data_IF_778165294133
#
_entry.id   IF_778165294133
#
_cell.length_a   1.000
_cell.length_b   1.000
_cell.length_c   1.000
_cell.angle_alpha   90.00
_cell.angle_beta   90.00
_cell.angle_gamma   90.00
#
_symmetry.space_group_name_H-M   'P 1'
#
loop_
_entity.id
_entity.type
_entity.pdbx_description
1 polymer ?
#
# COMPACT_ATOMS: atom_id res chain seq x y z
N UNK A 1 -1.33 14.80 29.55
CA UNK A 1 -2.04 16.03 29.36
C UNK A 1 -2.08 15.67 27.60
N UNK A 2 -3.17 15.53 27.21
CA UNK A 2 -3.95 15.12 25.85
C UNK A 2 -3.41 16.47 25.03
N UNK A 3 -2.41 16.55 24.23
CA UNK A 3 -2.40 17.84 23.31
C UNK A 3 -3.70 18.05 22.54
N UNK A 4 -4.34 19.14 22.75
CA UNK A 4 -5.30 19.47 21.75
C UNK A 4 -4.50 19.03 20.06
N UNK A 5 -5.34 17.92 19.15
CA UNK A 5 -5.28 18.04 18.41
C UNK A 5 -5.62 18.98 17.14
N UNK A 6 -5.01 19.97 16.56
CA UNK A 6 -5.70 21.13 16.14
C UNK A 6 -5.22 20.71 14.35
N UNK A 7 -6.44 20.40 13.20
CA UNK A 7 -6.00 20.86 11.70
C UNK A 7 -5.03 22.21 11.50
N UNK A 8 -3.87 22.22 11.39
CA UNK A 8 -3.31 22.70 11.11
C UNK A 8 -3.55 23.81 9.92
N UNK A 9 -4.67 23.45 8.71
CA UNK A 9 -5.20 23.97 7.68
C UNK A 9 -6.63 24.18 7.84
N UNK A 10 -7.14 24.13 8.70
CA UNK A 10 -8.89 24.35 9.08
C UNK A 10 -9.03 25.22 10.41
N UNK A 11 -8.06 25.37 11.37
CA UNK A 11 -8.50 25.79 12.19
C UNK A 11 -9.27 25.51 13.70
N UNK A 12 -10.05 24.14 13.29
CA UNK A 12 -11.32 23.45 13.57
C UNK A 12 -10.44 22.40 14.72
N UNK A 13 -11.05 22.19 15.66
CA UNK A 13 -10.54 21.09 16.68
C UNK A 13 -10.91 19.46 16.27
N UNK A 14 -10.13 18.67 16.10
CA UNK A 14 -10.33 17.35 15.64
C UNK A 14 -10.46 16.72 16.62
N UNK A 15 -11.60 15.95 16.90
CA UNK A 15 -12.24 15.28 18.13
C UNK A 15 -11.85 13.97 17.57
N UNK A 16 -12.26 13.28 16.33
CA UNK A 16 -11.95 11.96 15.82
C UNK A 16 -10.91 12.14 14.86
N UNK A 17 -9.23 11.82 14.12
CA UNK A 17 -8.55 12.06 13.27
C UNK A 17 -8.91 10.79 12.61
N UNK A 18 -8.49 10.84 10.98
CA UNK A 18 -9.05 9.93 10.00
C UNK A 18 -7.63 8.87 10.15
N UNK A 19 -6.15 9.28 10.79
CA UNK A 19 -5.56 8.33 11.00
C UNK A 19 -4.41 9.06 11.82
N UNK A 20 -3.54 8.04 13.10
CA UNK A 20 -2.70 8.52 14.05
C UNK A 20 -1.30 8.07 13.67
N UNK A 21 -0.51 7.83 13.60
CA UNK A 21 0.79 7.39 13.37
C UNK A 21 1.12 6.61 14.76
N UNK A 22 1.59 5.37 14.98
CA UNK A 22 1.65 4.60 16.15
C UNK A 22 3.54 4.76 16.08
N UNK A 23 3.64 6.21 16.84
CA UNK A 23 5.16 6.41 17.44
C UNK A 23 5.50 6.90 18.99
N UNK A 24 6.21 5.74 19.60
CA UNK A 24 6.68 5.93 20.61
C UNK A 24 8.11 5.92 21.47
N UNK A 25 7.96 5.92 23.02
CA UNK A 25 9.39 6.33 23.25
C UNK A 25 10.14 5.32 22.82
N UNK A 26 10.44 4.02 22.70
CA UNK A 26 11.15 3.22 21.38
C UNK A 26 11.70 3.59 20.56
N UNK A 27 10.72 4.03 19.48
CA UNK A 27 11.00 4.78 18.44
C UNK A 27 11.98 5.71 18.03
N UNK A 28 11.87 6.85 19.29
CA UNK A 28 12.49 7.76 19.10
C UNK A 28 13.82 7.46 19.85
N UNK A 29 14.23 6.43 20.97
CA UNK A 29 15.07 6.03 21.11
C UNK A 29 16.11 5.58 20.32
N UNK A 30 15.29 4.47 19.09
CA UNK A 30 15.82 4.18 17.67
C UNK A 30 16.85 4.72 16.92
N UNK A 31 15.83 5.91 16.74
CA UNK A 31 16.48 6.72 15.97
C UNK A 31 17.50 7.48 16.59
N UNK A 32 17.23 7.62 17.36
CA UNK A 32 18.47 8.45 19.01
C UNK A 32 19.85 7.82 18.11
N UNK A 33 19.97 6.49 18.63
CA UNK A 33 20.96 4.89 18.38
C UNK A 33 21.11 5.26 17.18
N UNK A 34 20.52 5.44 15.87
CA UNK A 34 21.14 5.66 14.61
C UNK A 34 21.64 6.94 14.07
N UNK A 35 21.64 8.10 14.55
CA UNK A 35 22.10 8.62 14.74
C UNK A 35 23.50 8.97 15.03
N UNK A 36 24.00 8.00 16.21
CA UNK A 36 25.28 7.62 16.34
C UNK A 36 26.24 7.02 15.49
N UNK A 37 25.61 6.35 14.94
CA UNK A 37 26.50 5.80 13.71
C UNK A 37 27.32 7.30 12.94
N UNK A 38 28.43 6.36 12.52
CA UNK A 38 28.89 7.10 11.50
C UNK A 38 28.88 6.62 9.97
N UNK A 39 27.81 5.43 9.81
CA UNK A 39 27.24 5.06 8.61
C UNK A 39 25.89 5.78 8.14
N UNK A 40 25.14 6.74 7.78
CA UNK A 40 24.09 6.79 7.49
C UNK A 40 22.75 6.32 6.89
N UNK A 41 23.93 5.68 5.56
CA UNK A 41 23.37 5.21 4.49
C UNK A 41 23.85 3.74 4.13
N UNK A 42 23.36 2.55 3.58
CA UNK A 42 23.23 1.34 2.80
C UNK A 42 24.25 0.51 4.15
N UNK A 43 23.97 1.10 5.48
CA UNK A 43 24.92 0.56 6.70
C UNK A 43 24.21 -0.44 7.32
N UNK A 44 24.52 -0.92 8.69
CA UNK A 44 24.21 -2.17 8.93
C UNK A 44 22.62 -2.71 9.52
N UNK A 45 22.14 -1.24 10.20
CA UNK A 45 20.60 -1.42 10.58
C UNK A 45 19.95 -1.60 9.03
N UNK A 46 20.03 -1.12 7.85
CA UNK A 46 19.20 -1.08 6.76
C UNK A 46 19.34 -2.38 6.36
N UNK A 47 20.40 -3.44 6.71
CA UNK A 47 20.53 -4.96 6.17
C UNK A 47 20.09 -5.98 7.70
N UNK A 48 19.93 -5.35 8.69
CA UNK A 48 19.15 -5.85 9.93
C UNK A 48 17.51 -6.10 9.29
N UNK A 49 16.99 -4.51 9.18
CA UNK A 49 15.59 -4.27 8.80
C UNK A 49 15.36 -5.50 7.62
N UNK A 50 16.19 -5.42 6.58
CA UNK A 50 16.04 -6.11 5.00
C UNK A 50 15.92 -7.61 5.38
N UNK A 51 16.90 -7.91 6.58
CA UNK A 51 16.84 -9.80 7.08
C UNK A 51 15.23 -10.09 7.85
N UNK A 52 15.32 -8.96 8.92
CA UNK A 52 14.43 -9.18 9.71
C UNK A 52 12.67 -8.76 8.82
N UNK A 53 13.04 -8.12 7.59
CA UNK A 53 11.37 -7.96 7.07
C UNK A 53 10.99 -9.35 6.09
N UNK A 54 12.48 -9.52 5.32
CA UNK A 54 12.26 -10.95 5.09
C UNK A 54 11.49 -12.39 5.40
N UNK A 55 12.46 -12.11 6.36
CA UNK A 55 11.88 -13.30 7.52
C UNK A 55 10.67 -12.99 8.59
N UNK A 56 9.77 -11.80 8.25
CA UNK A 56 8.31 -11.08 8.75
C UNK A 56 7.30 -12.08 7.55
N UNK A 57 7.61 -11.98 6.36
CA UNK A 57 6.41 -12.57 5.14
C UNK A 57 7.04 -13.24 4.59
N UNK A 58 8.33 -14.09 5.01
CA UNK A 58 8.45 -15.34 4.88
C UNK A 58 9.06 -15.20 3.03
N UNK A 59 9.42 -14.07 2.66
CA UNK A 59 10.42 -14.07 1.62
C UNK A 59 12.39 -13.89 1.94
N UNK A 60 12.76 -14.54 0.37
CA UNK A 60 14.27 -15.23 0.99
C UNK A 60 14.96 -13.71 1.18
N UNK A 61 14.49 -12.77 0.13
CA UNK A 61 15.30 -11.23 -0.13
C UNK A 61 14.29 -10.22 0.11
N UNK A 62 14.73 -9.13 1.12
CA UNK A 62 14.09 -7.86 1.01
C UNK A 62 14.86 -6.39 0.37
N UNK A 63 14.51 -5.56 0.44
CA UNK A 63 15.45 -4.46 -0.70
C UNK A 63 14.41 -3.12 0.26
N UNK A 64 15.46 -2.58 0.92
CA UNK A 64 14.66 -1.36 1.53
C UNK A 64 14.95 0.15 0.39
N UNK A 65 13.61 0.53 0.08
CA UNK A 65 13.44 1.30 -1.05
C UNK A 65 13.58 3.21 -0.67
N UNK A 66 13.75 4.17 -1.52
CA UNK A 66 13.04 5.80 -0.66
C UNK A 66 11.01 5.75 -0.64
N UNK A 67 10.77 4.70 -0.82
CA UNK A 67 8.71 4.65 -1.31
C UNK A 67 8.89 3.63 -1.74
N UNK A 68 7.31 3.38 -1.73
CA UNK A 68 6.46 1.80 -2.39
C UNK A 68 6.47 2.40 -4.05
N UNK A 69 6.36 3.74 -4.22
CA UNK A 69 6.02 4.04 -5.75
C UNK A 69 7.91 3.68 -6.99
N UNK A 70 9.12 3.70 -5.82
CA UNK A 70 9.99 3.63 -6.35
C UNK A 70 10.14 2.08 -6.25
N UNK A 71 9.41 1.21 -5.40
CA UNK A 71 9.66 0.02 -5.27
C UNK A 71 9.01 -0.97 -6.51
N UNK A 72 7.84 -0.37 -7.23
CA UNK A 72 7.37 -0.41 -8.05
C UNK A 72 7.74 -0.37 -9.08
N UNK A 73 8.26 1.02 -9.52
CA UNK A 73 8.94 0.91 -10.82
C UNK A 73 10.40 0.33 -10.82
N UNK A 74 11.18 0.20 -9.75
CA UNK A 74 12.29 -0.73 -10.08
C UNK A 74 11.71 -2.05 -10.57
N UNK A 75 10.73 -2.70 -9.41
CA UNK A 75 10.38 -3.75 -10.04
C UNK A 75 10.10 -4.20 -11.48
N UNK A 76 9.08 -3.19 -11.91
CA UNK A 76 8.95 -3.23 -13.27
C UNK A 76 10.50 -3.13 -14.53
N UNK A 77 10.71 -2.44 -14.24
CA UNK A 77 12.36 -2.14 -14.73
C UNK A 77 13.29 -3.47 -14.55
N UNK A 78 13.12 -3.79 -13.26
CA UNK A 78 13.84 -5.19 -13.15
C UNK A 78 13.68 -6.49 -14.37
N UNK A 79 12.56 -5.91 -14.37
CA UNK A 79 11.14 -7.25 -15.32
C UNK A 79 11.71 -7.06 -16.87
N UNK A 80 12.20 -5.63 -17.17
CA UNK A 80 12.51 -5.24 -18.28
C UNK A 80 11.72 -4.63 -19.28
N UNK A 81 10.38 -4.11 -18.23
CA UNK A 81 8.90 -4.07 -18.86
C UNK A 81 8.90 -2.23 -19.08
N UNK A 82 9.12 -1.98 -20.25
CA UNK A 82 9.38 -0.46 -20.71
C UNK A 82 8.36 -0.19 -21.93
N UNK A 83 9.01 0.70 -22.56
CA UNK A 83 8.29 1.08 -23.85
C UNK A 83 7.98 0.03 -24.78
N UNK A 84 6.47 0.34 -25.20
CA UNK A 84 6.06 -0.70 -26.33
C UNK A 84 5.07 -1.87 -25.06
N UNK A 85 5.29 -1.99 -23.81
CA UNK A 85 4.53 -2.82 -23.13
C UNK A 85 3.41 -2.35 -22.83
N UNK A 86 2.27 -3.20 -22.13
CA UNK A 86 1.43 -2.82 -21.68
C UNK A 86 1.28 -3.86 -19.72
N UNK A 87 0.63 -3.19 -18.85
CA UNK A 87 0.41 -3.53 -17.53
C UNK A 87 -1.00 -3.30 -17.40
N UNK A 88 -1.31 -4.08 -16.53
CA UNK A 88 -2.43 -4.08 -16.68
C UNK A 88 -2.72 -4.35 -14.78
N UNK A 89 -3.53 -2.99 -14.37
CA UNK A 89 -3.80 -2.43 -12.96
C UNK A 89 -4.90 -2.22 -12.41
N UNK A 90 -5.54 -2.20 -11.41
CA UNK A 90 -7.09 -1.87 -11.38
C UNK A 90 -7.12 -0.15 -11.23
N UNK A 91 -8.90 0.42 -11.51
CA UNK A 91 -9.02 1.17 -11.84
C UNK A 91 -8.96 2.51 -10.67
N UNK A 92 -9.16 1.52 -9.54
CA UNK A 92 -9.45 1.97 -7.63
C UNK A 92 -8.04 1.80 -7.28
N UNK A 93 -6.89 2.52 -7.72
CA UNK A 93 -5.50 2.60 -6.44
C UNK A 93 -5.47 4.04 -6.60
N UNK A 94 -4.35 3.77 -5.69
CA UNK A 94 -3.46 4.71 -5.63
C UNK A 94 -2.48 5.18 -6.63
N UNK A 95 -2.52 6.63 -7.15
CA UNK A 95 -2.28 7.17 -8.15
C UNK A 95 -0.62 6.59 -8.49
N UNK A 96 0.15 5.96 -7.48
CA UNK A 96 1.35 5.71 -7.54
C UNK A 96 1.79 3.92 -8.31
N UNK A 97 0.48 3.32 -8.54
CA UNK A 97 0.29 2.13 -9.00
C UNK A 97 0.92 2.57 -11.04
N UNK A 98 -0.12 3.38 -11.26
CA UNK A 98 -0.23 4.26 -12.51
C UNK A 98 1.14 4.60 -13.18
N UNK A 99 1.70 5.08 -12.30
CA UNK A 99 2.76 5.75 -12.26
C UNK A 99 4.04 5.27 -12.67
N UNK A 100 4.03 4.11 -11.95
CA UNK A 100 5.47 3.79 -11.40
C UNK A 100 5.51 2.61 -13.27
N UNK A 101 4.26 2.53 -13.93
CA UNK A 101 4.32 2.12 -15.13
C UNK A 101 4.82 2.99 -15.95
N UNK A 102 4.09 4.60 -15.98
CA UNK A 102 4.53 5.15 -16.96
C UNK A 102 5.73 5.56 -17.08
N UNK A 103 6.27 5.60 -15.40
CA UNK A 103 8.05 6.00 -15.12
C UNK A 103 8.96 4.65 -15.94
N UNK A 104 8.52 3.95 -16.65
CA UNK A 104 8.87 2.73 -17.47
C UNK A 104 9.16 3.16 -18.89
N UNK A 105 8.27 3.91 -19.02
CA UNK A 105 7.37 4.48 -20.22
C UNK A 105 6.52 3.25 -21.00
N UNK A 106 5.81 2.54 -20.28
CA UNK A 106 5.19 1.07 -20.53
C UNK A 106 3.70 2.03 -20.15
N UNK A 107 2.54 1.36 -21.02
CA UNK A 107 1.29 1.78 -20.66
C UNK A 107 0.19 1.11 -19.21
N UNK A 108 0.42 1.72 -18.50
CA UNK A 108 -0.87 1.00 -17.74
C UNK A 108 -2.43 0.48 -18.94
N UNK A 109 -3.03 -0.50 -18.29
CA UNK A 109 -4.04 -0.81 -18.61
C UNK A 109 -5.10 -0.85 -17.31
N UNK A 110 -5.95 -0.22 -17.28
CA UNK A 110 -7.15 0.08 -16.71
C UNK A 110 -8.22 -1.29 -15.99
N UNK A 111 -8.17 -2.20 -15.59
CA UNK A 111 -9.01 -2.88 -15.02
C UNK A 111 -9.91 -2.84 -13.86
N UNK A 112 -11.40 -3.30 -14.10
CA UNK A 112 -12.71 -3.05 -13.00
C UNK A 112 -12.16 -4.02 -11.53
N UNK A 113 -12.87 -3.33 -10.93
CA UNK A 113 -12.59 -3.91 -9.67
C UNK A 113 -13.94 -4.98 -9.08
N UNK A 114 -14.00 -6.09 -8.53
CA UNK A 114 -14.77 -6.51 -7.67
C UNK A 114 -15.86 -5.50 -6.59
N UNK A 115 -17.11 -5.49 -6.48
CA UNK A 115 -17.90 -5.16 -6.09
C UNK A 115 -18.02 -5.08 -4.52
N UNK A 116 -17.07 -6.57 -4.24
CA UNK A 116 -17.30 -7.02 -2.84
C UNK A 116 -16.19 -7.04 -2.17
N UNK A 117 -15.52 -6.10 -2.72
CA UNK A 117 -13.63 -6.13 -2.42
C UNK A 117 -12.77 -5.08 -2.27
N UNK A 118 -13.25 -4.50 -3.64
CA UNK A 118 -12.62 -3.36 -4.41
C UNK A 118 -11.19 -3.84 -4.41
N UNK A 119 -10.67 -5.17 -4.61
CA UNK A 119 -9.70 -5.81 -5.17
C UNK A 119 -10.17 -5.69 -7.03
N UNK A 120 -8.60 -6.11 -7.43
CA UNK A 120 -9.02 -5.93 -9.31
C UNK A 120 -9.90 -7.35 -9.61
N UNK A 121 -10.35 -7.72 -10.47
CA UNK A 121 -11.57 -8.71 -11.40
C UNK A 121 -10.75 -8.97 -11.76
N UNK A 122 -10.47 -10.53 -11.32
CA UNK A 122 -9.91 -11.25 -12.88
C UNK A 122 -10.82 -11.95 -14.22
N UNK A 123 -11.96 -11.23 -14.04
CA UNK A 123 -13.33 -11.17 -15.18
C UNK A 123 -12.28 -10.00 -16.26
N UNK A 124 -12.12 -9.00 -15.46
CA UNK A 124 -11.45 -7.37 -15.98
C UNK A 124 -10.44 -7.62 -16.94
N UNK A 125 -9.50 -8.55 -15.93
CA UNK A 125 -8.21 -8.86 -16.42
C UNK A 125 -8.39 -9.44 -17.53
N UNK A 126 -9.27 -10.39 -17.66
CA UNK A 126 -9.28 -11.63 -18.77
C UNK A 126 -9.60 -10.92 -20.29
N UNK A 127 -10.43 -10.03 -19.84
CA UNK A 127 -10.88 -8.84 -20.75
C UNK A 127 -10.01 -7.70 -21.41
N UNK A 128 -9.19 -7.38 -20.62
CA UNK A 128 -8.49 -6.47 -20.90
C UNK A 128 -6.66 -7.16 -21.44
N UNK A 129 -6.48 -8.43 -21.47
CA UNK A 129 -5.30 -8.67 -21.90
C UNK A 129 -4.85 -8.26 -23.38
N UNK A 130 -4.11 -7.96 -23.75
CA UNK A 130 -3.21 -7.97 -25.45
C UNK A 130 -2.20 -8.68 -25.47
N UNK A 131 -1.80 -9.13 -26.58
CA UNK A 131 -0.02 -9.28 -27.20
C UNK A 131 0.85 -8.58 -26.70
N UNK A 132 0.78 -7.00 -26.11
CA UNK A 132 1.51 -5.79 -25.58
C UNK A 132 1.52 -6.49 -24.05
N UNK A 133 0.53 -7.24 -23.39
CA UNK A 133 0.45 -7.28 -21.74
C UNK A 133 1.98 -8.17 -21.71
N UNK A 134 2.30 -7.65 -20.46
CA UNK A 134 3.56 -8.36 -19.91
C UNK A 134 3.60 -8.65 -18.11
N UNK A 135 2.88 -7.34 -17.81
CA UNK A 135 2.52 -7.82 -16.18
C UNK A 135 1.40 -7.64 -15.90
N UNK A 136 0.67 -7.48 -14.50
CA UNK A 136 -0.37 -7.61 -13.68
C UNK A 136 0.13 -7.24 -12.26
N UNK A 137 -0.31 -5.66 -11.76
CA UNK A 137 0.03 -5.07 -10.63
C UNK A 137 -1.42 -5.65 -9.94
N UNK A 138 -1.54 -6.84 -8.91
CA UNK A 138 -3.16 -6.52 -8.26
C UNK A 138 -2.72 -5.72 -6.80
N UNK A 139 -3.22 -4.83 -6.21
CA UNK A 139 -3.29 -3.97 -5.30
C UNK A 139 -4.02 -4.39 -3.99
N UNK A 140 -3.64 -5.51 -2.93
CA UNK A 140 -4.11 -5.66 -1.73
C UNK A 140 -4.90 -4.82 -0.99
N UNK A 141 -6.24 -4.24 -1.62
CA UNK A 141 -6.95 -3.01 -1.29
C UNK A 141 -7.18 -2.98 0.26
N UNK A 142 -6.77 -1.95 0.93
CA UNK A 142 -7.25 -1.90 2.22
C UNK A 142 -6.82 -2.68 3.31
N UNK A 143 -6.39 -3.78 2.81
CA UNK A 143 -5.41 -4.64 3.71
C UNK A 143 -6.27 -6.03 3.24
N UNK A 144 -7.43 -6.21 2.57
CA UNK A 144 -7.41 -7.37 2.31
C UNK A 144 -6.96 -8.05 1.03
N UNK A 145 -6.47 -9.21 1.33
CA UNK A 145 -6.03 -9.97 0.04
C UNK A 145 -6.66 -10.10 -1.50
N UNK A 146 -6.11 -9.98 -2.50
CA UNK A 146 -6.69 -10.35 -3.74
C UNK A 146 -6.88 -12.04 -3.62
N UNK A 147 -7.83 -12.56 -4.67
CA UNK A 147 -7.17 -14.07 -5.29
C UNK A 147 -6.45 -14.12 -5.80
N UNK A 148 -5.35 -14.21 -5.02
CA UNK A 148 -3.88 -14.67 -5.51
C UNK A 148 -3.81 -16.06 -6.36
N UNK A 149 -4.77 -17.36 -5.98
CA UNK A 149 -4.72 -18.29 -6.78
C UNK A 149 -5.54 -18.46 -8.05
N UNK A 150 -6.06 -17.24 -8.44
CA UNK A 150 -6.89 -17.00 -9.55
C UNK A 150 -6.06 -15.88 -10.24
N UNK A 151 -4.97 -15.09 -9.74
CA UNK A 151 -4.31 -14.40 -10.60
C UNK A 151 -3.13 -15.01 -10.91
N UNK A 152 -2.96 -15.94 -10.12
CA UNK A 152 -1.26 -17.02 -10.79
C UNK A 152 -1.79 -17.51 -11.75
N UNK A 153 -2.81 -18.50 -11.38
CA UNK A 153 -3.17 -18.96 -12.43
C UNK A 153 -3.62 -18.21 -13.95
N UNK A 154 -4.11 -17.49 -13.89
CA UNK A 154 -4.21 -16.65 -15.30
C UNK A 154 -3.07 -15.86 -15.90
N UNK A 155 -2.05 -15.70 -14.55
CA UNK A 155 -0.82 -14.72 -15.02
C UNK A 155 -0.08 -16.01 -15.83
N UNK A 156 0.08 -17.49 -15.27
CA UNK A 156 0.90 -18.35 -15.59
C UNK A 156 0.29 -18.99 -17.04
N UNK A 157 -0.86 -19.41 -17.43
CA UNK A 157 -1.42 -19.54 -18.63
C UNK A 157 -1.37 -18.41 -19.65
N UNK A 158 -1.02 -17.24 -19.31
CA UNK A 158 -0.78 -15.87 -20.39
C UNK A 158 0.86 -15.56 -20.55
N UNK A 159 1.51 -16.24 -19.68
CA UNK A 159 3.18 -15.52 -19.79
C UNK A 159 3.20 -14.60 -18.84
N UNK A 160 2.64 -14.22 -17.98
CA UNK A 160 2.39 -12.85 -17.51
C UNK A 160 3.30 -12.99 -15.96
N UNK A 161 3.99 -11.23 -15.78
CA UNK A 161 4.36 -11.17 -14.70
C UNK A 161 3.52 -10.62 -13.76
N UNK A 162 4.53 -10.98 -12.25
CA UNK A 162 2.87 -10.57 -11.11
C UNK A 162 3.90 -9.39 -10.52
N UNK A 163 3.43 -8.21 -10.22
CA UNK A 163 3.88 -7.47 -8.97
C UNK A 163 2.63 -7.06 -8.41
N UNK A 164 2.87 -7.51 -6.80
CA UNK A 164 2.30 -7.25 -6.10
C UNK A 164 2.47 -6.18 -5.68
N UNK A 165 1.27 -4.72 -5.11
CA UNK A 165 1.02 -4.05 -4.89
C UNK A 165 0.64 -4.01 -3.49
N UNK A 166 1.43 -4.10 -2.06
CA UNK A 166 1.01 -4.90 -1.21
C UNK A 166 1.55 -3.27 -0.25
N UNK A 167 1.27 -2.06 -0.37
CA UNK A 167 1.35 -0.58 0.48
C UNK A 167 0.08 -1.16 1.31
N UNK A 168 -0.92 -1.64 1.72
CA UNK A 168 -1.68 -1.52 2.28
C UNK A 168 -1.65 -2.81 3.14
N UNK A 169 -1.15 -3.99 2.69
CA UNK A 169 -1.20 -5.41 3.03
C UNK A 169 0.11 -5.67 3.71
N UNK A 170 0.72 -5.14 4.90
CA UNK A 170 1.72 -5.49 5.54
C UNK A 170 1.44 -6.13 6.49
N UNK A 171 1.44 -7.88 6.60
CA UNK A 171 0.89 -8.63 7.74
C UNK A 171 -0.17 -9.33 7.20
N UNK A 172 -0.81 -8.92 5.82
CA UNK A 172 -2.06 -9.98 5.17
C UNK A 172 -1.65 -10.83 4.60
N UNK A 173 -2.55 -11.63 5.05
CA UNK A 173 -1.89 -13.34 4.30
C UNK A 173 -3.31 -13.78 3.38
N UNK A 174 -2.88 -15.05 2.55
CA UNK A 174 -3.76 -15.51 1.26
C UNK A 174 -3.03 -17.22 2.12
N UNK A 175 -4.22 -17.74 1.89
CA UNK A 175 -3.84 -19.07 2.42
C UNK A 175 -2.04 -19.53 2.91
N UNK A 176 -2.70 -19.20 4.17
CA UNK A 176 -1.48 -18.86 4.92
C UNK A 176 0.18 -18.38 4.97
N UNK A 177 0.14 -18.09 3.27
CA UNK A 177 1.20 -16.85 3.14
C UNK A 177 1.15 -15.54 2.97
N UNK A 178 1.82 -15.08 3.14
CA UNK A 178 2.14 -13.15 3.57
C UNK A 178 2.07 -13.04 1.88
N UNK A 179 1.14 -11.92 1.51
CA UNK A 179 0.81 -11.42 0.34
C UNK A 179 2.40 -10.52 -0.03
N UNK A 180 2.78 -10.53 -1.44
CA UNK A 180 3.98 -9.88 -1.39
C UNK A 180 4.67 -10.92 -1.72
N UNK A 181 4.58 -12.76 -1.71
CA UNK A 181 5.19 -13.46 -2.22
C UNK A 181 4.85 -14.22 -3.32
N UNK A 182 3.60 -14.21 -4.00
CA UNK A 182 3.19 -14.85 -4.64
C UNK A 182 3.73 -14.25 -6.38
N UNK A 183 3.88 -13.42 -6.45
CA UNK A 183 4.10 -12.54 -7.83
C UNK A 183 6.04 -12.95 -7.36
N UNK A 184 6.30 -12.07 -8.56
CA UNK A 184 8.01 -11.66 -9.01
C UNK A 184 8.48 -10.78 -7.64
N UNK A 185 7.91 -9.86 -7.35
CA UNK A 185 8.03 -9.06 -6.49
C UNK A 185 6.97 -8.44 -5.34
N UNK A 186 6.77 -8.02 -4.56
CA UNK A 186 6.06 -7.27 -3.38
C UNK A 186 6.52 -6.16 -3.43
N UNK A 187 5.52 -5.02 -3.02
CA UNK A 187 5.88 -3.81 -2.95
C UNK A 187 5.33 -3.15 -1.46
N UNK A 188 5.86 -2.70 -1.04
CA UNK A 188 5.50 -2.14 0.76
C UNK A 188 5.93 -0.96 0.81
N UNK A 189 4.92 -0.02 1.33
CA UNK A 189 5.24 1.69 1.75
C UNK A 189 5.05 1.81 2.87
N UNK A 190 6.07 2.61 3.76
CA UNK A 190 6.17 2.88 5.10
C UNK A 190 6.04 4.67 5.27
N UNK A 191 4.54 4.93 4.40
CA UNK A 191 4.09 6.67 4.43
C UNK A 191 3.50 6.17 5.85
N UNK A 192 3.60 7.24 6.63
CA UNK A 192 3.00 8.10 7.66
C UNK A 192 1.53 7.51 8.09
N UNK A 193 0.57 7.33 6.89
CA UNK A 193 -0.47 6.75 7.36
C UNK A 193 -0.46 4.79 7.45
N UNK A 194 0.76 4.53 6.87
CA UNK A 194 0.63 2.72 6.84
C UNK A 194 0.52 2.05 7.89
N UNK A 195 0.51 0.94 8.62
CA UNK A 195 0.19 0.22 9.28
C UNK A 195 1.77 0.33 10.30
N UNK A 196 3.19 0.24 8.90
CA UNK A 196 4.36 0.56 9.90
C UNK A 196 4.81 1.95 9.27
N UNK A 197 5.29 2.75 10.00
CA UNK A 197 5.92 3.87 9.37
C UNK A 197 7.29 4.31 9.47
N UNK A 198 8.32 4.72 8.50
CA UNK A 198 9.20 5.33 8.67
C UNK A 198 9.76 7.03 8.13
N UNK A 199 8.66 7.28 8.07
CA UNK A 199 8.27 8.61 7.62
C UNK A 199 7.79 8.52 5.60
N UNK A 200 9.07 8.75 5.50
CA UNK A 200 8.96 7.75 4.14
C UNK A 200 10.39 6.23 3.81
N UNK A 201 9.47 5.85 3.15
CA UNK A 201 10.25 4.17 3.06
C UNK A 201 9.11 3.34 2.14
N UNK A 202 9.80 2.43 1.89
CA UNK A 202 9.14 1.52 1.53
C UNK A 202 10.29 0.40 1.38
N UNK A 203 9.93 -1.18 1.15
CA UNK A 203 10.25 -2.49 0.90
C UNK A 203 9.89 -3.32 -0.47
N UNK A 204 10.80 -3.71 -1.04
CA UNK A 204 10.86 -4.65 -2.07
C UNK A 204 11.20 -6.25 -1.39
N UNK A 205 10.33 -7.56 -1.69
CA UNK A 205 10.23 -8.57 -1.49
C UNK A 205 10.34 -9.11 -2.67
N UNK A 206 11.52 -10.47 -2.69
CA UNK A 206 11.32 -11.13 -3.89
C UNK A 206 11.94 -12.77 -3.28
N UNK A 207 11.94 -13.49 -4.38
CA UNK A 207 11.90 -15.63 -3.99
C UNK A 207 13.44 -15.73 -4.52
N UNK A 208 13.88 -14.82 -5.53
CA UNK A 208 14.94 -14.96 -6.88
C UNK A 208 16.26 -13.54 -6.24
N UNK A 209 17.30 -14.68 -5.77
CA UNK A 209 18.47 -13.93 -5.54
C UNK A 209 19.22 -13.39 -7.10
N UNK A 210 18.38 -13.49 -8.05
CA UNK A 210 19.19 -12.77 -9.38
C UNK A 210 18.88 -11.21 -9.42
N UNK A 211 17.45 -10.71 -9.13
CA UNK A 211 16.13 -10.10 -9.57
C UNK A 211 16.80 -9.21 -7.99
N UNK A 212 17.13 -9.98 -6.73
CA UNK A 212 17.38 -9.13 -5.21
C UNK A 212 18.66 -8.26 -5.87
N UNK A 213 19.77 -8.74 -6.66
CA UNK A 213 21.49 -8.14 -6.59
C UNK A 213 20.61 -7.20 -7.88
N UNK A 214 20.27 -7.64 -8.93
CA UNK A 214 19.51 -6.37 -9.68
C UNK A 214 18.63 -5.04 -9.22
N UNK A 215 17.99 -5.71 -8.35
CA UNK A 215 17.41 -4.23 -7.72
C UNK A 215 17.96 -3.68 -6.94
N UNK A 216 19.03 -4.29 -5.74
CA UNK A 216 20.05 -3.39 -5.07
C UNK A 216 21.18 -2.55 -6.10
N UNK A 217 21.42 -3.05 -7.27
CA UNK A 217 21.97 -2.90 -8.69
C UNK A 217 21.38 -0.88 -8.69
N UNK A 218 20.23 -1.13 -9.23
CA UNK A 218 19.23 -0.25 -9.57
C UNK A 218 18.65 0.78 -8.89
N UNK A 219 18.75 0.13 -7.39
CA UNK A 219 18.68 1.56 -6.47
C UNK A 219 19.46 2.00 -5.96
N UNK A 220 20.58 2.14 -6.62
CA UNK A 220 21.85 2.75 -6.43
C UNK A 220 22.79 2.79 -7.57
N UNK A 221 22.19 3.78 -8.71
CA UNK A 221 22.59 4.24 -9.93
C UNK A 221 23.14 3.18 -10.84
N UNK A 222 22.70 2.00 -10.89
CA UNK A 222 23.01 0.74 -11.43
C UNK A 222 24.67 0.14 -10.58
N UNK A 223 25.20 0.70 -9.66
CA UNK A 223 26.45 0.15 -9.47
C UNK A 223 26.23 -1.48 -9.10
N UNK A 224 27.70 -1.94 -9.80
CA UNK A 224 27.82 -3.56 -9.34
C UNK A 224 28.09 -4.16 -8.28
N UNK A 225 28.98 -3.36 -7.60
CA UNK A 225 29.67 -3.47 -6.22
C UNK A 225 28.90 -2.58 -5.44
N UNK A 226 28.75 -3.41 -3.97
CA UNK A 226 28.34 -2.55 -2.81
C UNK A 226 28.93 -1.80 -2.21
N UNK A 227 28.65 -0.82 -1.75
CA UNK A 227 29.70 -0.27 -0.51
C UNK A 227 30.59 -0.99 -0.05
N UNK A 228 30.36 -1.86 0.91
CA UNK A 228 31.45 -2.74 1.69
C UNK A 228 32.04 -3.56 0.61
N UNK A 229 31.69 -4.09 -0.67
CA UNK A 229 32.97 -5.09 -1.64
C UNK A 229 33.83 -3.66 -2.04
N UNK A 230 33.02 -2.53 -2.21
CA UNK A 230 34.45 -1.30 -3.09
C UNK A 230 35.11 -1.05 -1.67
N UNK A 231 34.94 -1.13 -0.18
CA UNK A 231 36.25 -0.66 0.24
C UNK A 231 36.94 -1.98 1.30
N UNK A 232 36.27 -3.15 0.87
CA UNK A 232 36.92 -4.72 0.93
C UNK A 232 38.04 -5.71 0.38
N UNK A 233 37.48 -5.07 -0.79
CA UNK A 233 38.44 -5.60 -2.29
C UNK A 233 38.43 -4.57 -3.80
N UNK A 234 40.24 -4.32 -3.62
CA UNK A 234 40.04 -3.27 -4.62
C UNK A 234 39.95 -1.82 -4.18
N UNK A 235 40.12 -0.67 -5.17
CA UNK A 235 40.29 -0.20 -5.30
C UNK A 235 38.68 0.56 -5.00
N UNK A 236 38.16 1.96 -4.02
CA UNK A 236 36.67 1.93 -3.70
C UNK A 236 35.92 2.74 -4.71
N UNK A 237 36.95 3.18 -5.30
CA UNK A 237 36.51 3.95 -7.66
C UNK A 237 36.45 2.52 -8.40
N UNK A 238 36.82 1.39 -8.25
CA UNK A 238 36.92 0.40 -9.05
C UNK A 238 35.18 -0.32 -9.12
N UNK A 239 34.58 0.48 -10.03
CA UNK A 239 33.27 -0.21 -10.00
C UNK A 239 32.42 -0.31 -11.04
N UNK A 240 31.87 -0.75 -11.82
CA UNK A 240 31.12 -0.65 -13.10
C UNK A 240 29.68 -0.07 -12.91
N UNK A 241 29.16 -0.01 -13.87
CA UNK A 241 27.75 1.01 -14.10
C UNK A 241 26.96 0.42 -15.54
N UNK A 242 26.51 -1.46 -15.37
CA UNK A 242 26.08 -1.91 -16.83
C UNK A 242 24.53 -1.55 -17.33
N UNK A 243 24.00 -0.35 -16.07
CA UNK A 243 22.61 -0.33 -16.51
C UNK A 243 22.50 0.78 -15.46
N UNK A 244 21.65 2.25 -16.75
CA UNK A 244 20.92 3.37 -15.82
C UNK A 244 19.95 2.68 -14.76
N UNK A 245 20.76 3.15 -13.62
CA UNK A 245 19.94 3.14 -12.07
C UNK A 245 19.34 4.42 -11.19
N UNK A 246 18.96 4.59 -10.26
CA UNK A 246 18.33 5.19 -9.61
C UNK A 246 18.67 5.64 -7.96
N UNK A 247 18.35 6.52 -7.69
CA UNK A 247 18.95 7.61 -6.36
C UNK A 247 17.60 7.22 -5.47
N UNK A 248 17.35 5.43 -5.24
CA UNK A 248 16.12 5.11 -4.31
C UNK A 248 16.34 4.52 -2.82
N UNK A 249 17.44 4.73 -2.49
CA UNK A 249 18.20 4.68 -1.36
C UNK A 249 17.33 4.71 0.03
N UNK A 250 17.05 3.89 0.90
CA UNK A 250 16.43 4.50 2.40
C UNK A 250 17.70 4.58 3.24
N UNK A 251 17.79 5.25 3.86
CA UNK A 251 19.28 6.13 5.26
C UNK A 251 18.83 4.58 6.38
N UNK A 252 20.13 4.77 7.59
CA UNK A 252 19.89 4.20 8.54
C UNK A 252 19.31 4.86 9.79
N UNK A 253 18.36 5.99 9.44
CA UNK A 253 17.96 6.54 10.87
C UNK A 253 16.32 5.97 10.18
N UNK A 254 15.87 6.30 9.12
CA UNK A 254 14.03 5.52 8.62
C UNK A 254 14.80 3.84 8.57
N UNK A 255 15.53 3.06 8.44
CA UNK A 255 15.74 1.83 8.67
C UNK A 255 15.17 1.49 10.14
N UNK A 256 15.77 2.19 11.21
CA UNK A 256 16.04 2.31 12.35
C UNK A 256 14.61 2.00 12.94
N UNK A 257 13.74 3.06 12.75
CA UNK A 257 12.51 3.17 12.63
C UNK A 257 12.02 1.80 12.24
N UNK A 258 11.76 1.88 10.99
CA UNK A 258 11.19 0.43 10.06
C UNK A 258 11.51 -0.59 11.47
N UNK A 259 12.98 -0.76 11.85
CA UNK A 259 13.07 -2.00 12.39
C UNK A 259 12.37 -2.28 13.91
N UNK A 260 12.12 -1.01 14.53
CA UNK A 260 11.31 -1.15 15.51
C UNK A 260 10.18 -1.04 15.75
N UNK A 261 9.41 -0.93 14.30
CA UNK A 261 8.07 -0.79 14.40
C UNK A 261 8.10 -2.26 13.72
N UNK A 262 8.40 -2.57 12.69
CA UNK A 262 8.49 -3.95 12.74
C UNK A 262 7.77 -5.19 13.77
N UNK A 263 8.87 -5.26 14.83
CA UNK A 263 8.68 -5.68 16.54
C UNK A 263 7.07 -5.44 16.46
N UNK A 264 6.43 -4.28 16.25
CA UNK A 264 4.84 -4.08 16.94
C UNK A 264 3.79 -4.44 16.26
N UNK A 265 4.54 -4.80 14.82
CA UNK A 265 3.16 -4.53 14.02
C UNK A 265 2.08 -5.18 14.29
N UNK A 266 2.35 -6.97 14.54
CA UNK A 266 1.53 -7.73 15.04
C UNK A 266 0.36 -7.42 15.59
N UNK A 267 1.04 -6.68 16.76
CA UNK A 267 -0.11 -6.12 17.94
C UNK A 267 -0.70 -4.72 17.59
N UNK A 268 -0.15 -4.01 16.48
CA UNK A 268 -0.83 -3.22 16.00
C UNK A 268 -2.01 -3.49 14.51
N UNK A 269 -1.57 -4.56 14.34
CA UNK A 269 -2.86 -5.46 13.05
C UNK A 269 -3.77 -5.70 14.38
N UNK A 270 -3.73 -6.53 15.32
CA UNK A 270 -4.63 -7.17 15.87
C UNK A 270 -5.35 -5.90 16.96
N UNK A 271 -5.44 -5.03 16.89
CA UNK A 271 -5.78 -3.32 17.60
C UNK A 271 -6.62 -3.14 16.23
N UNK A 272 -6.11 -2.79 14.94
CA UNK A 272 -6.80 -2.63 13.31
C UNK A 272 -8.11 -3.19 13.40
N UNK A 273 -7.86 -4.55 13.75
CA UNK A 273 -8.76 -5.60 13.60
C UNK A 273 -9.62 -5.21 14.28
N UNK A 274 -9.48 -5.69 15.40
CA UNK A 274 -10.62 -5.19 16.62
C UNK A 274 -11.51 -3.88 16.89
N UNK A 275 -10.82 -3.21 16.08
CA UNK A 275 -11.52 -1.81 15.53
C UNK A 275 -12.44 -2.47 14.39
N UNK A 276 -12.08 -2.67 13.54
CA UNK A 276 -12.89 -3.54 12.13
C UNK A 276 -14.42 -4.09 12.67
N UNK A 277 -14.04 -5.21 13.60
CA UNK A 277 -14.96 -5.82 14.49
C UNK A 277 -16.04 -5.27 14.90
N UNK A 278 -15.28 -3.77 15.74
CA UNK A 278 -16.68 -3.55 16.10
C UNK A 278 -17.34 -2.24 15.48
N UNK A 279 -16.79 -2.26 14.30
CA UNK A 279 -17.54 -1.39 13.41
C UNK A 279 -18.23 -2.14 13.05
N UNK A 280 -17.79 -3.47 12.07
CA UNK A 280 -19.11 -4.47 11.65
C UNK A 280 -20.14 -4.64 12.24
N UNK A 281 -19.48 -5.08 14.03
CA UNK A 281 -20.68 -5.09 14.90
C UNK A 281 -21.95 -4.00 14.83
N UNK A 282 -21.35 -2.91 14.68
CA UNK A 282 -22.66 -1.31 15.19
C UNK A 282 -23.34 -1.11 13.71
N UNK A 283 -22.61 -1.36 12.54
CA UNK A 283 -22.79 -0.78 11.46
C UNK A 283 -23.80 -1.54 10.39
N UNK A 284 -23.65 -2.97 10.80
CA UNK A 284 -24.40 -3.77 9.97
C UNK A 284 -25.56 -3.61 9.73
N UNK A 285 -26.44 -2.84 10.71
CA UNK A 285 -27.79 -2.62 11.33
C UNK A 285 -28.34 -1.09 10.90
N UNK A 286 -27.37 -0.55 10.21
CA UNK A 286 -27.54 0.89 9.77
C UNK A 286 -27.78 0.65 8.42
N UNK A 287 -29.44 0.88 8.26
CA UNK A 287 -29.99 1.39 6.96
C UNK A 287 -29.12 1.81 5.70
N UNK A 288 -29.34 1.37 4.98
CA UNK A 288 -28.14 2.26 3.51
C UNK A 288 -27.08 2.34 3.69
N UNK A 289 -26.42 1.96 4.77
CA UNK A 289 -24.90 1.32 4.56
C UNK A 289 -24.66 -0.42 4.40
N UNK A 290 -23.50 -0.21 3.51
CA UNK A 290 -22.93 -1.46 3.21
C UNK A 290 -21.74 -1.86 4.07
N UNK A 291 -21.01 -2.22 4.64
CA UNK A 291 -19.71 -2.74 5.00
C UNK A 291 -19.56 -4.21 3.76
N UNK A 292 -17.78 -3.77 4.04
CA UNK A 292 -17.00 -4.66 3.26
C UNK A 292 -16.39 -5.84 4.56
N UNK A 293 -17.10 -7.08 4.82
CA UNK A 293 -17.06 -8.23 5.91
C UNK A 293 -16.37 -8.56 5.13
N UNK A 294 -14.96 -8.94 5.82
CA UNK A 294 -13.87 -10.17 5.60
C UNK A 294 -14.16 -11.38 6.83
N UNK A 295 -14.71 -12.60 5.74
CA UNK A 295 -14.83 -13.39 6.94
C UNK A 295 -13.08 -14.31 7.12
N UNK A 296 -12.24 -13.69 6.92
CA UNK A 296 -10.56 -13.93 7.19
C UNK A 296 -10.18 -12.83 7.79
N UNK A 297 -11.09 -11.87 8.23
CA UNK A 297 -10.29 -10.60 8.90
C UNK A 297 -9.21 -10.77 9.71
N UNK A 298 -9.17 -11.67 10.76
CA UNK A 298 -7.81 -12.18 11.38
C UNK A 298 -6.20 -12.63 10.34
N UNK A 299 -6.83 -12.49 9.05
CA UNK A 299 -5.56 -12.66 7.90
C UNK A 299 -5.56 -11.63 7.21
N UNK A 300 -6.20 -10.31 7.63
CA UNK A 300 -6.19 -8.63 6.71
C UNK A 300 -5.54 -7.99 7.61
N UNK A 301 -4.54 -6.87 7.18
CA UNK A 301 -3.74 -5.97 8.15
C UNK A 301 -4.59 -5.17 8.36
N UNK A 302 -5.84 -4.70 7.80
CA UNK A 302 -7.16 -3.44 8.24
C UNK A 302 -6.29 -2.43 8.11
N UNK A 303 -5.82 -2.26 6.86
CA UNK A 303 -5.46 -0.81 6.63
C UNK A 303 -6.43 0.47 6.60
N UNK A 304 -7.38 0.51 5.90
CA UNK A 304 -8.57 1.39 5.61
C UNK A 304 -9.57 0.28 6.40
N UNK A 305 -10.96 1.17 6.91
CA UNK A 305 -12.25 0.47 7.14
C UNK A 305 -12.81 1.48 6.11
N UNK A 306 -13.49 0.80 5.08
CA UNK A 306 -14.90 1.15 4.17
C UNK A 306 -16.00 0.92 4.02
N UNK A 307 -16.81 1.91 3.93
CA UNK A 307 -18.03 1.48 3.81
C UNK A 307 -18.62 1.77 2.27
N UNK A 308 -19.64 1.30 1.89
CA UNK A 308 -20.82 1.99 0.81
C UNK A 308 -21.93 2.30 1.36
N UNK A 309 -22.48 3.80 0.80
CA UNK A 309 -23.69 4.25 1.17
C UNK A 309 -24.67 4.54 -0.09
N UNK A 310 -25.51 3.35 0.08
CA UNK A 310 -26.71 2.94 -0.36
C UNK A 310 -27.36 3.94 -1.08
N UNK A 311 -28.78 4.07 -1.76
CA UNK A 311 -29.10 4.65 -2.07
C UNK A 311 -30.10 5.13 -1.28
N UNK A 312 -30.52 4.05 -0.17
CA UNK A 312 -32.04 4.18 0.59
C UNK A 312 -31.06 4.81 1.96
N UNK A 313 -29.64 5.31 1.95
CA UNK A 313 -29.62 5.81 2.99
C UNK A 313 -29.57 7.53 3.66
N UNK A 314 -30.55 8.18 2.31
CA UNK A 314 -31.39 8.97 2.39
C UNK A 314 -30.24 10.68 2.09
N UNK A 315 -29.27 10.23 1.99
CA UNK A 315 -28.01 11.82 1.80
C UNK A 315 -26.93 11.12 1.12
N UNK A 316 -26.25 11.94 0.17
CA UNK A 316 -25.13 11.19 -0.92
C UNK A 316 -23.58 11.09 0.27
N UNK A 317 -22.85 10.36 -0.39
CA UNK A 317 -21.59 10.34 -0.31
C UNK A 317 -20.64 11.78 0.35
N UNK A 318 -20.90 12.56 -0.82
CA UNK A 318 -20.59 13.91 -0.19
C UNK A 318 -21.29 14.53 0.79
N UNK A 319 -22.55 14.73 1.04
CA UNK A 319 -22.79 15.81 2.12
C UNK A 319 -22.67 14.24 3.35
N UNK A 320 -22.92 12.92 3.39
CA UNK A 320 -22.18 12.54 4.54
C UNK A 320 -20.81 12.93 5.18
N UNK A 321 -19.84 12.87 4.41
CA UNK A 321 -18.05 13.77 4.47
C UNK A 321 -18.40 14.98 5.07
N UNK A 322 -19.56 16.13 4.81
CA UNK A 322 -19.41 17.15 4.74
C UNK A 322 -19.91 17.42 6.77
N UNK A 323 -20.86 16.37 6.86
CA UNK A 323 -21.33 16.11 8.36
C UNK A 323 -20.34 15.58 8.74
N UNK A 324 -19.47 14.30 8.95
CA UNK A 324 -18.39 14.57 9.79
C UNK A 324 -17.47 15.15 9.86
N UNK A 325 -17.09 16.45 8.89
CA UNK A 325 -16.05 17.35 9.43
C UNK A 325 -16.60 18.36 10.06
N UNK A 326 -18.32 18.76 10.32
CA UNK A 326 -18.40 19.16 10.66
C UNK A 326 -18.80 18.83 12.28
N UNK A 327 -18.76 17.69 12.87
CA UNK A 327 -18.54 17.04 13.71
C UNK A 327 -17.59 16.62 14.53
N UNK A 328 -16.42 17.39 13.92
CA UNK A 328 -14.83 17.03 13.90
C UNK A 328 -14.20 15.68 13.79
N UNK A 329 -15.04 15.19 12.93
CA UNK A 329 -14.35 13.63 12.42
C UNK A 329 -13.55 13.69 10.99
N UNK A 330 -13.04 13.32 10.89
CA UNK A 330 -11.83 13.23 9.50
C UNK A 330 -12.14 11.65 8.71
N UNK A 331 -12.56 11.74 6.97
CA UNK A 331 -13.24 10.68 6.70
C UNK A 331 -12.11 11.00 5.55
N UNK A 332 -12.24 10.25 4.73
CA UNK A 332 -12.04 10.02 2.87
C UNK A 332 -11.87 9.13 1.92
N UNK A 333 -11.85 9.23 1.12
CA UNK A 333 -12.35 8.65 -0.44
C UNK A 333 -10.97 7.75 -0.65
N UNK A 334 -10.96 6.39 -0.63
CA UNK A 334 -10.03 5.46 -1.04
C UNK A 334 -10.50 4.86 -2.59
N UNK A 335 -10.10 4.96 -3.30
CA UNK A 335 -9.91 5.90 -4.37
C UNK A 335 -10.47 6.76 -5.61
N UNK A 336 -10.35 8.11 -5.72
CA UNK A 336 -10.94 8.57 -6.90
C UNK A 336 -10.50 7.60 -8.52
N UNK A 337 -11.03 6.96 -9.04
CA UNK A 337 -10.44 6.03 -10.06
C UNK A 337 -9.46 6.51 -11.22
N UNK A 338 -8.78 6.34 -11.30
CA UNK A 338 -7.78 6.63 -12.26
C UNK A 338 -8.30 6.67 -13.61
N UNK A 339 -9.39 6.51 -14.39
CA UNK A 339 -9.83 7.34 -15.46
C UNK A 339 -10.54 8.15 -15.26
N UNK A 340 -10.48 9.24 -13.92
CA UNK A 340 -11.44 10.12 -13.69
C UNK A 340 -10.48 11.62 -13.60
N UNK A 341 -8.92 11.00 -13.60
CA UNK A 341 -7.32 11.94 -13.66
C UNK A 341 -7.34 12.67 -15.39
N UNK A 342 -7.48 13.74 -15.49
CA UNK A 342 -7.00 14.32 -16.63
C UNK A 342 -5.57 13.41 -17.70
N UNK A 343 -4.56 13.29 -16.37
CA UNK A 343 -3.66 12.49 -16.86
C UNK A 343 -3.37 11.01 -17.61
N UNK A 344 -4.21 10.68 -16.90
CA UNK A 344 -4.40 9.12 -17.10
C UNK A 344 -5.56 8.83 -17.87
N UNK A 345 -6.35 9.96 -18.59
CA UNK A 345 -7.69 9.72 -19.69
C UNK A 345 -6.72 9.69 -20.96
N UNK A 346 -5.57 9.83 -21.01
CA UNK A 346 -5.02 10.14 -22.13
C UNK A 346 -3.50 8.92 -22.23
N UNK A 347 -3.22 8.78 -20.95
CA UNK A 347 -2.06 7.42 -20.68
C UNK A 347 -1.79 6.13 -20.46
N UNK A 348 -3.49 5.95 -19.72
CA UNK A 348 -3.88 4.83 -19.74
C UNK A 348 -4.97 4.76 -21.00
N UNK A 349 -5.28 3.12 -21.25
CA UNK A 349 -6.08 2.35 -21.91
C UNK A 349 -7.06 1.48 -21.08
N UNK A 350 -8.24 1.60 -21.86
CA UNK A 350 -9.20 0.90 -21.08
C UNK A 350 -9.90 0.15 -22.86
N UNK A 351 -9.75 -1.43 -22.53
CA UNK A 351 -9.89 -2.03 -23.24
C UNK A 351 -11.35 -2.57 -23.14
N UNK A 352 -11.65 -2.78 -21.66
CA UNK A 352 -13.45 -2.82 -21.62
C UNK A 352 -14.07 -2.03 -20.20
N UNK A 353 -15.31 -1.86 -20.45
CA UNK A 353 -16.04 -0.88 -19.86
C UNK A 353 -15.44 -0.89 -18.07
N UNK A 354 -15.37 -0.20 -17.48
CA UNK A 354 -14.96 0.19 -16.09
C UNK A 354 -16.49 0.29 -15.20
N UNK A 355 -17.10 -0.50 -15.17
CA UNK A 355 -18.87 -0.54 -15.27
C UNK A 355 -18.83 -0.32 -12.98
N UNK A 356 -17.88 -1.32 -12.61
CA UNK A 356 -18.11 -1.68 -10.98
C UNK A 356 -17.12 -0.56 -9.99
N UNK A 357 -16.21 0.41 -11.16
CA UNK A 357 -15.65 1.57 -10.50
C UNK A 357 -15.75 2.61 -10.79
N UNK A 358 -17.70 2.76 -11.69
CA UNK A 358 -17.66 4.17 -11.91
C UNK A 358 -18.97 4.27 -11.18
N UNK A 359 -19.44 2.81 -10.37
CA UNK A 359 -20.86 2.60 -9.51
C UNK A 359 -20.32 2.79 -8.14
N UNK A 360 -19.00 2.49 -7.93
CA UNK A 360 -18.71 2.56 -6.40
C UNK A 360 -18.06 3.76 -5.92
N UNK A 361 -17.34 4.51 -7.11
CA UNK A 361 -16.97 5.29 -6.26
C UNK A 361 -17.37 6.43 -5.49
N UNK A 362 -19.30 6.85 -6.26
CA UNK A 362 -19.82 7.68 -5.47
C UNK A 362 -20.48 7.45 -4.23
N UNK A 363 -20.04 6.31 -3.80
CA UNK A 363 -20.75 5.45 -2.77
C UNK A 363 -20.11 5.29 -1.58
N UNK A 364 -18.67 5.38 -1.90
CA UNK A 364 -17.31 4.61 -0.79
C UNK A 364 -16.96 5.66 -0.42
N UNK A 365 -16.73 5.78 0.82
CA UNK A 365 -16.32 6.41 2.38
C UNK A 365 -15.56 5.45 3.19
N UNK A 366 -14.26 5.77 3.51
CA UNK A 366 -13.40 5.29 4.07
C UNK A 366 -13.19 5.88 5.89
N UNK A 367 -13.66 5.45 7.04
CA UNK A 367 -13.73 5.79 8.44
C UNK A 367 -12.77 5.82 9.06
N UNK A 368 -12.24 6.80 9.94
CA UNK A 368 -11.20 6.29 11.32
C UNK A 368 -10.69 4.90 11.18
N UNK A 369 -9.49 4.85 11.17
CA UNK A 369 -9.30 3.47 11.81
C UNK A 369 -7.70 3.57 11.99
N UNK A 370 -7.16 3.82 12.88
CA UNK A 370 -5.94 3.51 13.62
C UNK A 370 -5.59 2.40 14.90
N UNK A 371 -4.49 1.83 15.01
CA UNK A 371 -4.09 1.04 16.22
C UNK A 371 -4.95 1.20 17.67
N UNK A 372 -4.99 2.83 17.79
CA UNK A 372 -5.20 3.49 19.31
C UNK A 372 -6.63 4.09 19.19
N UNK A 373 -7.16 3.83 18.26
CA UNK A 373 -8.93 4.15 18.21
C UNK A 373 -9.72 3.78 19.12
N UNK A 374 -10.35 4.51 20.21
CA UNK A 374 -11.05 4.15 21.39
C UNK A 374 -12.77 3.98 21.08
N UNK A 375 -13.13 3.34 21.75
CA UNK A 375 -14.68 3.39 21.32
C UNK A 375 -15.61 4.51 21.53
N UNK A 376 -15.16 5.07 22.52
CA UNK A 376 -15.77 6.66 22.42
C UNK A 376 -15.58 7.06 20.91
N UNK A 377 -14.26 7.28 20.94
CA UNK A 377 -14.25 7.67 18.91
C UNK A 377 -15.13 6.77 18.10
N UNK A 378 -15.02 5.69 17.87
CA UNK A 378 -15.76 4.66 17.11
C UNK A 378 -17.25 5.09 17.37
N UNK A 379 -17.48 5.40 18.68
CA UNK A 379 -19.11 5.76 18.39
C UNK A 379 -19.53 6.74 18.22
N UNK A 380 -18.74 7.92 18.39
CA UNK A 380 -18.64 9.14 17.64
C UNK A 380 -18.89 9.32 16.01
N UNK A 381 -18.01 8.48 15.49
CA UNK A 381 -18.19 7.91 14.12
C UNK A 381 -19.36 7.23 13.84
N UNK A 382 -20.07 6.26 14.73
CA UNK A 382 -21.35 5.81 14.43
C UNK A 382 -22.47 6.49 14.79
N UNK A 383 -22.89 7.30 15.55
CA UNK A 383 -23.53 8.36 16.05
C UNK A 383 -23.80 9.34 15.07
N UNK A 384 -23.08 9.90 13.90
CA UNK A 384 -23.14 10.56 13.03
C UNK A 384 -24.10 9.88 11.68
N UNK A 385 -23.69 8.61 11.81
CA UNK A 385 -24.23 7.86 10.81
C UNK A 385 -25.70 7.56 10.97
N UNK A 386 -26.34 7.23 12.07
CA UNK A 386 -27.13 7.12 12.85
C UNK A 386 -28.13 8.15 12.61
N UNK A 387 -27.38 9.32 13.10
CA UNK A 387 -28.91 10.72 13.09
C UNK A 387 -28.82 11.07 11.41
N UNK A 388 -28.40 10.24 10.12
CA UNK A 388 -28.88 10.56 9.27
C UNK A 388 -30.42 9.75 8.91
N UNK A 389 -30.38 8.90 9.54
CA UNK A 389 -31.84 8.46 9.54
C UNK A 389 -32.82 8.87 10.38
N UNK A 390 -32.72 9.52 10.81
CA UNK A 390 -34.01 10.33 11.39
C UNK A 390 -34.55 11.53 10.03
#
# INVERSE_FOLDING_TARGET
>A
MKSKRNDAFQNKSIKVPFVVPNIDSSDKKAIAIALKSNLLTDGPILRKFEKEFSRFTGSKYAIGVSNATSALQLSLKSLGIGKGDEVIIPDITFVATANAVLFTGATPVLADVNEDDLNISINSIDKNITKKTKAIIPVHFAGKSCNMKSIQKFAKDNDLKIIEDCAHALGTKFDKKHVGTFGETGCFSFYPTKNLTTFEGGMIITQSKKMAENLRSLRNHGITKSLRQRFTKGHPWDFDIKQMGYNFRIDEIRSSLGLNQLKKIKKMNKLRQSACKYYNKNLKNIDGISVYEDPKLESNSCHLYVIKILSNFGITRNNLFSNFVKNGIRTSVHYKPLHKFSLYKNKCKIYFPLKTSKSLYPQILSLPLFPQITKNEMNSVIDVLKKQQK
#
